data_IF_502080904725
#
_entry.id   IF_502080904725
#
_cell.length_a   1.000
_cell.length_b   1.000
_cell.length_c   1.000
_cell.angle_alpha   90.00
_cell.angle_beta   90.00
_cell.angle_gamma   90.00
#
_symmetry.space_group_name_H-M   'P 1'
#
loop_
_entity.id
_entity.type
_entity.pdbx_description
1 polymer ?
#
# COMPACT_ATOMS: atom_id res chain seq x y z
N UNK A 1 -14.41 22.32 -10.56
CA UNK A 1 -14.13 21.04 -9.22
C UNK A 1 -12.55 20.47 -9.93
N UNK A 2 -12.80 19.35 -9.02
CA UNK A 2 -11.37 18.06 -9.29
C UNK A 2 -11.65 16.89 -8.98
N UNK A 3 -11.31 15.64 -9.59
CA UNK A 3 -11.40 14.81 -9.60
C UNK A 3 -10.14 14.02 -9.03
N UNK A 4 -9.81 13.46 -8.07
CA UNK A 4 -8.70 12.30 -7.54
C UNK A 4 -8.72 11.19 -7.70
N UNK A 5 -8.37 9.98 -8.17
CA UNK A 5 -8.66 8.69 -7.94
C UNK A 5 -7.20 8.02 -6.99
N UNK A 6 -7.20 7.37 -6.23
CA UNK A 6 -6.30 6.69 -5.34
C UNK A 6 -6.38 5.39 -6.43
N UNK A 7 -4.96 4.46 -6.74
CA UNK A 7 -4.97 3.22 -7.16
C UNK A 7 -3.96 2.83 -6.17
N UNK A 8 -4.54 1.49 -5.16
CA UNK A 8 -3.50 0.35 -4.97
C UNK A 8 -3.00 -0.06 -5.72
N UNK A 9 -1.39 0.26 -5.67
CA UNK A 9 -0.29 -0.36 -6.86
C UNK A 9 0.25 -1.50 -6.14
N UNK A 10 0.39 -3.09 -6.25
CA UNK A 10 0.92 -4.08 -5.88
C UNK A 10 1.93 -4.57 -6.55
N UNK A 11 3.12 -4.74 -6.00
CA UNK A 11 4.16 -6.11 -6.63
C UNK A 11 3.33 -7.16 -6.20
N UNK A 12 3.46 -8.38 -6.97
CA UNK A 12 3.44 -9.51 -6.41
C UNK A 12 4.21 -9.75 -5.03
N UNK A 13 5.45 -9.71 -5.09
CA UNK A 13 6.51 -9.68 -4.02
C UNK A 13 6.07 -8.23 -3.22
N UNK A 14 5.48 -7.92 -2.29
CA UNK A 14 5.03 -6.88 -1.72
C UNK A 14 5.08 -7.44 -0.37
N UNK A 15 4.96 -6.54 0.78
CA UNK A 15 5.60 -7.00 2.54
C UNK A 15 4.39 -7.39 3.04
N UNK A 16 3.04 -7.19 2.54
CA UNK A 16 1.77 -7.92 3.37
C UNK A 16 1.19 -8.62 2.20
N UNK A 17 1.33 -9.10 1.68
CA UNK A 17 1.38 -10.31 0.80
C UNK A 17 2.11 -11.64 1.62
N UNK A 18 1.84 -12.63 1.04
CA UNK A 18 2.35 -14.63 1.45
C UNK A 18 3.42 -14.68 1.18
N UNK A 19 4.27 -13.88 -0.59
CA UNK A 19 5.03 -14.47 -0.79
C UNK A 19 6.49 -13.55 -0.62
N UNK A 20 6.15 -12.46 0.51
CA UNK A 20 7.22 -11.62 1.17
C UNK A 20 7.56 -13.02 2.26
N UNK A 21 7.07 -13.79 2.99
CA UNK A 21 7.00 -14.28 4.49
C UNK A 21 7.36 -15.43 4.21
N UNK A 22 7.97 -16.61 5.01
CA UNK A 22 8.17 -17.88 5.02
C UNK A 22 8.41 -18.37 6.37
N UNK A 23 7.57 -19.51 6.67
CA UNK A 23 7.96 -20.26 8.27
C UNK A 23 9.16 -20.85 8.34
N UNK A 24 9.47 -21.29 9.15
CA UNK A 24 10.60 -22.61 9.10
C UNK A 24 10.44 -23.85 8.24
N UNK A 25 9.41 -24.41 7.71
CA UNK A 25 8.55 -25.29 7.01
C UNK A 25 9.07 -25.44 5.65
N UNK A 26 9.39 -24.10 5.35
CA UNK A 26 9.11 -23.12 3.98
C UNK A 26 7.71 -22.62 3.17
N UNK A 27 7.24 -22.74 3.93
CA UNK A 27 5.64 -22.28 3.73
C UNK A 27 5.25 -21.09 4.24
N UNK A 28 4.82 -20.51 2.68
CA UNK A 28 4.35 -18.71 3.07
C UNK A 28 2.87 -18.66 3.80
N UNK A 29 2.60 -17.89 4.71
CA UNK A 29 1.64 -17.24 5.43
C UNK A 29 0.04 -17.75 4.27
N UNK A 30 -1.04 -18.16 5.28
CA UNK A 30 -1.98 -17.70 4.33
C UNK A 30 -2.99 -16.56 4.36
N UNK A 31 -3.61 -15.89 3.36
CA UNK A 31 -4.33 -14.50 3.84
C UNK A 31 -4.76 -14.55 5.31
N UNK A 32 -4.86 -13.32 5.65
CA UNK A 32 -5.31 -12.62 7.01
C UNK A 32 -4.36 -13.22 8.05
N UNK A 33 -3.06 -13.64 8.05
CA UNK A 33 -2.51 -14.19 8.80
C UNK A 33 -2.23 -12.88 9.49
N UNK A 34 -1.92 -12.54 10.51
CA UNK A 34 -1.43 -11.30 11.32
C UNK A 34 -0.27 -12.08 12.15
N UNK A 35 1.44 -11.36 11.39
CA UNK A 35 2.38 -11.13 11.75
C UNK A 35 2.37 -10.37 12.81
N UNK A 36 3.04 -10.44 13.92
CA UNK A 36 3.44 -9.59 14.97
C UNK A 36 5.21 -9.83 15.41
N UNK A 37 5.77 -8.35 15.55
CA UNK A 37 7.13 -8.44 15.90
C UNK A 37 7.65 -9.84 16.49
N UNK A 38 7.49 -10.23 17.42
CA UNK A 38 7.59 -11.57 18.46
C UNK A 38 7.76 -12.99 17.27
N UNK A 39 6.65 -12.77 16.36
CA UNK A 39 6.71 -13.36 15.14
C UNK A 39 8.33 -13.37 14.61
N UNK A 40 8.89 -12.44 14.11
CA UNK A 40 9.70 -12.18 13.54
C UNK A 40 11.00 -12.98 14.24
N UNK A 41 11.14 -12.06 15.63
CA UNK A 41 12.08 -11.78 16.69
C UNK A 41 12.32 -13.70 16.75
N UNK A 42 11.61 -14.49 17.07
CA UNK A 42 11.15 -15.89 17.29
C UNK A 42 11.38 -17.09 16.28
N UNK A 43 11.70 -16.35 14.75
CA UNK A 43 11.48 -16.90 13.38
C UNK A 43 10.63 -17.95 13.06
N UNK A 44 9.37 -17.52 14.17
CA UNK A 44 8.02 -17.91 12.98
C UNK A 44 8.02 -17.81 11.86
N UNK A 45 8.26 -16.46 11.55
CA UNK A 45 8.05 -16.09 10.29
C UNK A 45 9.55 -14.95 10.12
N UNK A 46 9.68 -15.27 8.72
CA UNK A 46 11.08 -14.80 8.23
C UNK A 46 10.85 -13.86 6.62
N UNK A 47 11.99 -13.39 6.21
CA UNK A 47 11.25 -13.17 4.33
C UNK A 47 11.80 -13.79 4.06
N UNK A 48 11.09 -14.28 2.68
CA UNK A 48 11.61 -15.30 2.02
C UNK A 48 13.06 -15.07 1.08
N UNK A 49 12.78 -13.74 0.98
CA UNK A 49 14.37 -13.17 0.52
C UNK A 49 15.06 -12.73 1.83
N UNK A 50 16.30 -13.08 2.45
CA UNK A 50 16.88 -12.89 3.54
C UNK A 50 17.57 -11.71 3.53
N UNK A 51 17.64 -10.79 1.94
CA UNK A 51 18.56 -9.26 2.48
C UNK A 51 17.50 -8.45 3.03
N UNK A 52 16.20 -8.64 3.35
CA UNK A 52 15.08 -7.74 3.28
C UNK A 52 14.54 -8.30 4.71
N UNK A 53 15.39 -9.75 5.80
CA UNK A 53 15.09 -10.02 7.09
C UNK A 53 15.36 -8.47 7.80
N UNK A 54 16.08 -7.85 8.12
CA UNK A 54 16.72 -6.91 8.89
C UNK A 54 15.32 -5.75 7.90
N UNK A 55 15.03 -5.13 7.53
CA UNK A 55 13.74 -4.72 7.24
C UNK A 55 12.42 -5.04 7.42
N UNK A 56 12.25 -6.76 7.75
CA UNK A 56 11.11 -7.16 7.77
C UNK A 56 10.63 -7.08 9.71
N UNK A 57 11.63 -6.71 10.43
CA UNK A 57 11.54 -6.98 11.77
C UNK A 57 11.89 -5.31 12.11
N UNK A 58 12.41 -4.57 11.39
CA UNK A 58 12.36 -2.86 11.57
C UNK A 58 11.09 -2.67 11.04
N UNK A 59 10.30 -3.00 10.41
CA UNK A 59 8.56 -2.78 9.78
C UNK A 59 7.77 -3.06 10.93
N UNK A 60 8.24 -4.27 11.03
CA UNK A 60 6.95 -4.62 12.49
C UNK A 60 7.29 -4.34 13.86
N UNK A 61 8.47 -4.10 13.90
CA UNK A 61 8.73 -3.25 14.77
C UNK A 61 7.75 -1.57 15.15
N UNK A 62 8.32 -0.94 14.11
CA UNK A 62 7.41 0.39 14.07
C UNK A 62 5.92 0.63 13.93
N UNK A 63 5.73 -0.77 13.07
CA UNK A 63 3.88 -1.09 14.00
C UNK A 63 3.74 -0.63 15.16
N UNK A 64 4.22 -2.12 15.59
CA UNK A 64 3.92 -2.31 17.20
C UNK A 64 4.12 -1.13 17.86
N UNK A 65 5.16 -0.71 17.68
CA UNK A 65 5.70 0.98 18.76
C UNK A 65 4.15 2.07 17.90
N UNK A 66 3.98 2.00 16.72
CA UNK A 66 2.67 3.38 15.90
C UNK A 66 1.43 2.94 16.36
N UNK A 67 0.38 2.84 15.31
CA UNK A 67 -1.06 2.81 15.75
C UNK A 67 -1.60 1.42 14.99
N UNK A 68 -0.68 0.46 14.88
CA UNK A 68 -0.86 -1.29 14.44
C UNK A 68 -0.41 -2.01 15.04
N UNK A 69 -0.96 -3.16 16.03
CA UNK A 69 -0.03 -3.81 16.99
C UNK A 69 0.66 -5.09 16.12
N UNK A 70 0.33 -4.83 14.39
CA UNK A 70 0.40 -6.28 13.33
C UNK A 70 0.35 -6.16 11.89
N UNK A 71 1.26 -6.74 11.56
CA UNK A 71 0.88 -6.83 9.74
C UNK A 71 0.09 -7.95 9.56
N UNK A 72 -1.20 -7.03 8.87
CA UNK A 72 -2.28 -8.40 7.59
C UNK A 72 -1.59 -9.03 6.80
N UNK A 73 -1.34 -10.39 6.33
CA UNK A 73 -1.31 -10.91 5.05
C UNK A 73 -2.38 -10.88 4.30
N UNK A 74 -2.64 -9.64 2.93
CA UNK A 74 -3.70 -10.06 2.11
C UNK A 74 -3.59 -10.86 1.09
N UNK A 75 -4.66 -11.07 0.50
CA UNK A 75 -4.57 -12.20 -0.87
C UNK A 75 -4.21 -11.28 -1.76
N UNK A 76 -3.27 -11.74 -2.82
CA UNK A 76 -2.92 -11.02 -4.10
C UNK A 76 -4.25 -10.30 -4.38
N UNK A 77 -3.63 -8.50 -4.66
CA UNK A 77 -4.92 -7.91 -5.00
C UNK A 77 -4.29 -6.75 -5.44
N UNK A 78 -4.72 -6.12 -6.20
CA UNK A 78 -4.11 -5.00 -7.14
C UNK A 78 -2.89 -4.69 -7.93
N UNK A 79 -2.77 -5.60 -8.75
CA UNK A 79 -1.13 -6.59 -9.19
C UNK A 79 -1.20 -5.17 -9.91
N UNK A 80 0.00 -4.74 -10.21
CA UNK A 80 0.05 -3.88 -11.20
C UNK A 80 0.15 -4.42 -12.26
N UNK A 81 -0.55 -3.64 -13.70
CA UNK A 81 -0.71 -4.04 -14.72
C UNK A 81 -1.94 -5.68 -15.00
N UNK A 82 -2.91 -6.05 -13.99
CA UNK A 82 -3.39 -6.59 -14.41
C UNK A 82 -4.92 -5.92 -14.25
N UNK A 83 -6.12 -6.45 -14.65
CA UNK A 83 -7.65 -6.58 -14.40
C UNK A 83 -7.93 -5.43 -13.27
N UNK A 84 -7.47 -6.79 -12.11
CA UNK A 84 -7.79 -6.28 -10.82
C UNK A 84 -7.32 -4.81 -10.09
N UNK A 85 -6.29 -4.26 -11.02
CA UNK A 85 -5.85 -3.28 -10.75
C UNK A 85 -6.23 -1.47 -11.14
N UNK A 86 -7.15 -2.13 -12.26
CA UNK A 86 -7.96 -0.88 -13.01
C UNK A 86 -9.14 -0.26 -11.66
N UNK A 87 -9.12 0.94 -11.87
CA UNK A 87 -10.51 1.75 -11.71
C UNK A 87 -11.71 0.62 -12.26
N UNK A 88 -12.95 0.48 -11.49
CA UNK A 88 -14.13 -0.32 -12.21
C UNK A 88 -14.89 0.47 -13.07
N UNK A 89 -15.30 0.22 -14.03
CA UNK A 89 -16.43 0.46 -15.81
C UNK A 89 -16.58 1.51 -15.47
N UNK A 90 -17.50 1.52 -14.38
CA UNK A 90 -18.70 2.43 -14.41
C UNK A 90 -18.01 3.99 -13.49
N UNK A 91 -17.38 3.59 -12.88
CA UNK A 91 -16.11 4.89 -11.79
C UNK A 91 -15.00 5.75 -13.08
N UNK A 92 -15.05 4.45 -13.86
CA UNK A 92 -13.77 4.90 -14.77
C UNK A 92 -14.60 5.95 -15.80
N UNK A 93 -15.74 5.31 -16.13
CA UNK A 93 -16.87 5.62 -17.24
C UNK A 93 -17.00 7.18 -16.68
N UNK A 94 -17.53 7.57 -15.19
CA UNK A 94 -17.62 8.71 -14.79
C UNK A 94 -16.22 9.64 -14.86
N UNK A 95 -15.44 9.12 -14.26
CA UNK A 95 -13.89 10.03 -14.61
C UNK A 95 -14.03 10.52 -15.85
N UNK A 96 -14.01 9.65 -16.99
CA UNK A 96 -14.14 10.09 -18.26
C UNK A 96 -14.42 11.07 -18.84
N UNK A 97 -15.98 10.85 -18.28
CA UNK A 97 -16.87 11.94 -19.10
C UNK A 97 -17.09 12.93 -18.06
N UNK A 98 -16.61 13.25 -16.58
CA UNK A 98 -16.42 14.14 -15.85
C UNK A 98 -14.75 14.84 -16.57
N UNK A 99 -13.96 14.34 -17.10
CA UNK A 99 -12.59 14.92 -18.10
C UNK A 99 -12.71 16.04 -19.20
N UNK A 100 -13.87 14.91 -20.01
CA UNK A 100 -14.35 15.84 -21.06
C UNK A 100 -15.54 17.12 -21.10
N UNK A 101 -16.11 17.10 -19.96
CA UNK A 101 -16.87 18.31 -19.78
C UNK A 101 -16.40 19.51 -19.44
N UNK A 102 -15.04 18.94 -18.57
CA UNK A 102 -13.87 19.99 -17.40
C UNK A 102 -13.24 20.31 -18.82
N UNK A 103 -12.86 19.62 -19.08
CA UNK A 103 -11.39 19.83 -20.62
C UNK A 103 -10.49 19.48 -19.49
N UNK A 104 -10.10 19.27 -18.72
CA UNK A 104 -9.09 18.89 -18.02
C UNK A 104 -8.58 17.62 -17.32
N UNK A 105 -7.89 17.04 -16.84
CA UNK A 105 -7.17 15.70 -16.54
C UNK A 105 -8.10 15.21 -15.13
N UNK A 106 -8.26 13.55 -15.11
CA UNK A 106 -8.41 13.16 -13.93
C UNK A 106 -6.97 12.93 -13.11
N UNK A 107 -6.80 13.07 -11.76
CA UNK A 107 -5.06 12.47 -11.19
C UNK A 107 -5.61 11.57 -10.97
N UNK A 108 -4.55 10.56 -11.03
CA UNK A 108 -4.48 9.50 -10.79
C UNK A 108 -3.39 9.27 -9.67
N UNK A 109 -3.36 8.80 -8.02
CA UNK A 109 -2.80 8.44 -7.03
C UNK A 109 -2.00 7.54 -6.96
N UNK A 110 -1.00 7.01 -7.09
CA UNK A 110 -0.91 5.28 -6.94
C UNK A 110 -0.19 5.39 -5.69
N UNK A 111 -0.62 4.74 -4.80
CA UNK A 111 0.04 3.94 -3.48
C UNK A 111 0.09 2.47 -3.43
N UNK A 112 1.30 1.65 -2.52
CA UNK A 112 1.41 0.43 -2.64
C UNK A 112 1.94 0.20 -3.36
N UNK A 113 3.01 1.04 -4.02
CA UNK A 113 4.13 0.65 -5.41
C UNK A 113 5.20 0.36 -4.89
N UNK A 114 5.85 0.91 -3.47
CA UNK A 114 6.97 0.28 -2.90
C UNK A 114 6.35 -1.13 -2.19
N UNK A 115 7.42 -1.85 -2.42
CA UNK A 115 7.26 -3.50 -2.02
C UNK A 115 7.42 -3.72 -0.75
N UNK A 116 8.04 -3.01 -0.36
CA UNK A 116 8.57 -2.90 1.57
C UNK A 116 7.78 -2.33 2.62
N UNK A 117 6.28 -1.79 2.54
CA UNK A 117 5.55 -1.12 2.97
C UNK A 117 4.20 -1.32 2.81
N UNK A 118 3.57 -1.33 3.84
CA UNK A 118 2.22 -1.52 3.24
C UNK A 118 1.47 -0.08 3.18
N UNK A 119 0.60 0.46 2.85
CA UNK A 119 -0.31 2.07 2.20
C UNK A 119 -1.71 1.86 2.19
N UNK A 120 -2.05 1.85 3.33
CA UNK A 120 -3.62 1.72 3.47
C UNK A 120 -4.07 3.21 3.24
N UNK A 121 -3.79 4.61 3.73
CA UNK A 121 -3.77 5.78 3.22
C UNK A 121 -3.27 6.44 2.03
N UNK A 122 -3.97 6.65 1.44
CA UNK A 122 -3.67 7.99 -0.29
C UNK A 122 -2.51 8.73 0.11
N UNK A 123 -2.43 9.31 1.54
CA UNK A 123 -1.08 9.92 2.10
C UNK A 123 -0.13 9.64 2.45
N UNK A 124 0.37 8.18 3.20
CA UNK A 124 1.40 8.13 3.27
C UNK A 124 0.94 6.41 3.92
N UNK A 125 2.62 5.89 3.34
CA UNK A 125 2.30 4.38 3.81
C UNK A 125 2.71 4.18 5.81
N UNK A 126 2.23 3.16 5.51
CA UNK A 126 1.86 2.55 7.31
C UNK A 126 3.61 2.53 8.12
N UNK A 127 4.59 2.47 7.52
CA UNK A 127 5.67 3.02 7.50
C UNK A 127 6.62 3.59 6.69
N UNK A 128 7.24 4.90 6.86
CA UNK A 128 8.12 5.60 5.76
C UNK A 128 9.41 4.95 5.51
N UNK A 129 9.46 4.74 4.03
CA UNK A 129 10.78 4.25 3.71
C UNK A 129 11.70 5.74 3.37
N UNK A 130 13.49 6.10 4.22
CA UNK A 130 13.98 6.94 3.67
C UNK A 130 14.51 7.35 2.84
N UNK A 131 14.38 6.13 2.09
CA UNK A 131 15.29 5.74 0.70
C UNK A 131 14.23 5.64 -0.79
N UNK A 132 12.92 6.44 -0.19
CA UNK A 132 11.49 6.57 -1.48
C UNK A 132 10.60 6.99 -1.08
N UNK A 133 10.89 8.86 -1.49
CA UNK A 133 9.43 9.39 -0.90
C UNK A 133 8.45 9.12 -1.72
N UNK A 134 7.74 8.08 -2.48
CA UNK A 134 6.70 7.85 -2.23
C UNK A 134 6.03 7.65 -1.18
N UNK A 135 6.56 6.81 -0.15
CA UNK A 135 6.14 6.50 0.86
C UNK A 135 5.50 7.46 1.84
N UNK A 136 6.47 8.64 1.98
CA UNK A 136 6.52 9.91 2.62
C UNK A 136 4.96 10.57 2.59
N UNK A 137 4.74 11.34 3.84
CA UNK A 137 3.70 12.17 3.51
C UNK A 137 3.32 13.12 1.83
N UNK A 138 2.29 12.43 1.29
CA UNK A 138 1.90 13.45 0.20
C UNK A 138 1.61 14.36 0.07
N UNK A 139 2.15 15.87 0.66
CA UNK A 139 2.09 17.15 0.96
C UNK A 139 1.54 17.78 0.01
N UNK A 140 2.08 17.88 -1.48
CA UNK A 140 1.52 18.36 -2.91
C UNK A 140 0.14 17.33 -2.56
N UNK A 141 -0.65 16.40 -2.39
CA UNK A 141 -1.76 15.83 -2.51
C UNK A 141 -2.89 16.33 -1.38
N UNK A 142 -2.12 16.94 -0.30
CA UNK A 142 -2.94 17.43 1.37
C UNK A 142 -3.40 19.22 1.02
N UNK A 143 -1.85 20.17 0.50
CA UNK A 143 -1.70 21.39 -0.24
C UNK A 143 -3.20 21.50 -1.48
N UNK A 144 -3.29 20.31 -1.92
CA UNK A 144 -4.08 20.50 -3.14
C UNK A 144 -5.90 20.76 -2.11
N UNK A 145 -5.60 19.43 -1.81
CA UNK A 145 -6.70 19.51 -1.00
C UNK A 145 -7.35 20.52 0.15
N UNK A 146 -6.60 20.98 1.14
CA UNK A 146 -6.91 22.35 1.51
C UNK A 146 -7.30 23.43 1.06
N UNK A 147 -7.04 23.62 -0.48
CA UNK A 147 -7.63 24.55 -1.41
C UNK A 147 -9.04 24.73 -1.77
N UNK A 148 -9.45 23.43 -1.55
CA UNK A 148 -10.79 23.37 -1.97
C UNK A 148 -11.58 23.58 -0.46
N UNK A 149 -12.92 24.76 -1.15
CA UNK A 149 -13.31 25.08 -0.06
C UNK A 149 -14.83 23.58 0.50
N UNK A 150 -14.60 22.45 -0.32
CA UNK A 150 -15.32 21.28 -0.15
C UNK A 150 -14.40 20.23 -0.26
N UNK A 151 -14.05 18.97 0.32
CA UNK A 151 -13.67 17.72 0.13
C UNK A 151 -14.54 17.09 0.17
N UNK A 152 -14.88 16.07 -0.96
CA UNK A 152 -16.27 14.78 -0.28
C UNK A 152 -15.56 13.51 -0.61
N UNK A 153 -15.37 12.35 0.02
CA UNK A 153 -14.46 11.42 -0.07
C UNK A 153 -15.95 10.25 -0.58
#
# INVERSE_FOLDING_TARGET
>A
DDVVVSLDTHQRFHIAHGLFWVNPQGEHPTPFTMIKKEDVVSGAWRTTDPKWQAWGLEYCTALDEGTRSSLIIWPEHCLVGTDGHAVVDDVNAACQAWAGSRACAVEYVLKGNNALTEHYSAMRADVERPDDLRTHFNTALFERLCKAERVVV
#
